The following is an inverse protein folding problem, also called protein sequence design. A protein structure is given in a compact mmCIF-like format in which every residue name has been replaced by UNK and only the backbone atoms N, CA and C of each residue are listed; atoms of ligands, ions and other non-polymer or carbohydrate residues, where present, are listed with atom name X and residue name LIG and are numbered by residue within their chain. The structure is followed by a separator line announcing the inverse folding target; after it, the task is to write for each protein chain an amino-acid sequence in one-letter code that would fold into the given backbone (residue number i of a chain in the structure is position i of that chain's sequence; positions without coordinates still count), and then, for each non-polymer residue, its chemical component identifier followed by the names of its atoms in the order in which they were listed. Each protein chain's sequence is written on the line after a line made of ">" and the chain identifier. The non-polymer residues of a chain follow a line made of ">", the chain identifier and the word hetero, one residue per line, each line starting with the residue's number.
data_IF_105228450796
#
_entry.id   IF_105228450796
#
_cell.length_a   1.000
_cell.length_b   1.000
_cell.length_c   1.000
_cell.angle_alpha   90.00
_cell.angle_beta   90.00
_cell.angle_gamma   90.00
#
_symmetry.space_group_name_H-M   'P 1'
#
loop_
_entity.id
_entity.type
_entity.pdbx_description
1 polymer ?
#
# COMPACT_ATOMS: atom_id res chain seq x y z
N UNK A 1 -3.12 -2.93 -4.55
CA UNK A 1 -2.91 -1.10 -4.69
C UNK A 1 -1.52 -0.72 -4.61
N UNK A 2 -0.93 -1.01 -4.00
CA UNK A 2 1.11 -0.82 -4.81
C UNK A 2 0.89 -0.24 -6.34
N UNK A 3 1.67 0.28 -6.86
CA UNK A 3 1.29 0.54 -8.29
C UNK A 3 0.90 2.32 -9.05
N UNK A 4 -0.33 1.85 -8.25
CA UNK A 4 -1.13 3.65 -8.44
C UNK A 4 -1.04 4.78 -7.56
N UNK A 5 -0.94 5.39 -8.49
CA UNK A 5 -0.77 7.30 -8.17
C UNK A 5 -2.07 8.03 -8.47
N UNK A 6 -3.08 7.40 -8.92
CA UNK A 6 -4.32 7.90 -9.31
C UNK A 6 -5.11 7.33 -8.34
N UNK A 7 -6.22 8.20 -7.95
CA UNK A 7 -7.36 7.77 -7.46
C UNK A 7 -8.29 7.00 -8.07
N UNK A 8 -8.75 5.77 -7.61
CA UNK A 8 -9.91 5.38 -8.76
C UNK A 8 -10.99 5.73 -8.33
N UNK A 9 -11.72 5.64 -9.63
CA UNK A 9 -13.35 6.53 -9.32
C UNK A 9 -13.87 5.58 -10.70
N UNK A 10 -15.45 5.77 -10.24
CA UNK A 10 -16.04 5.13 -10.70
C UNK A 10 -17.07 6.38 -11.45
N UNK A 11 -16.66 6.89 -12.92
CA UNK A 11 -17.19 7.26 -13.30
C UNK A 11 -16.61 9.00 -12.91
N UNK A 12 -17.23 10.06 -12.11
CA UNK A 12 -16.55 11.24 -11.54
C UNK A 12 -16.61 10.98 -10.12
N UNK A 13 -17.15 9.90 -9.39
CA UNK A 13 -17.43 9.59 -8.42
C UNK A 13 -16.08 9.04 -7.38
N UNK A 14 -15.83 9.62 -6.30
CA UNK A 14 -13.81 8.36 -5.79
C UNK A 14 -14.46 7.57 -5.37
N UNK A 15 -13.78 6.45 -5.14
CA UNK A 15 -14.34 5.44 -4.27
C UNK A 15 -13.91 5.38 -2.73
N UNK A 16 -14.31 5.16 -1.93
CA UNK A 16 -13.76 5.48 -0.66
C UNK A 16 -13.10 4.12 -0.29
N UNK A 17 -11.65 3.46 -0.46
CA UNK A 17 -11.35 2.72 -0.20
C UNK A 17 -10.58 2.65 1.42
N UNK A 18 -11.00 0.51 1.66
CA UNK A 18 -10.69 0.56 3.13
C UNK A 18 -9.43 -0.55 2.84
N UNK A 19 -8.08 0.54 3.22
CA UNK A 19 -6.85 0.18 3.19
C UNK A 19 -6.43 -1.14 4.59
N UNK A 20 -6.34 -2.40 4.03
CA UNK A 20 -6.44 -3.04 5.32
C UNK A 20 -4.78 -3.66 5.34
N UNK A 21 -4.37 -4.56 6.60
CA UNK A 21 -2.74 -5.03 6.76
C UNK A 21 -2.58 -6.13 6.41
N UNK A 22 -1.94 -6.73 6.09
CA UNK A 22 -1.63 -7.97 5.59
C UNK A 22 -2.41 -9.23 6.44
N UNK A 23 -2.67 -8.55 7.76
CA UNK A 23 -3.20 -9.88 8.59
C UNK A 23 -4.73 -9.56 8.39
N UNK A 24 -5.68 -8.71 7.59
CA UNK A 24 -6.84 -8.18 6.94
C UNK A 24 -7.40 -7.48 8.04
N UNK A 25 -6.92 -6.55 8.80
CA UNK A 25 -7.32 -5.35 9.77
C UNK A 25 -7.53 -4.15 9.15
N UNK A 26 -8.21 -3.44 9.14
CA UNK A 26 -8.52 -2.00 8.52
C UNK A 26 -7.26 -1.31 9.14
N UNK A 27 -6.56 -0.29 8.52
CA UNK A 27 -5.70 0.64 8.76
C UNK A 27 -6.00 1.97 8.52
N UNK A 28 -6.54 2.47 7.26
CA UNK A 28 -7.05 3.28 7.00
C UNK A 28 -7.51 3.33 5.82
N UNK A 29 -9.27 4.38 6.14
CA UNK A 29 -10.29 4.83 4.51
C UNK A 29 -9.42 5.55 4.17
N UNK A 30 -9.79 6.03 2.74
CA UNK A 30 -9.22 7.43 1.99
C UNK A 30 -10.11 7.52 0.73
N UNK A 31 -10.15 8.40 0.75
CA UNK A 31 -11.27 8.77 -0.90
C UNK A 31 -10.00 10.02 -1.93
N UNK A 32 -8.41 10.20 -1.03
CA UNK A 32 -7.65 10.73 -1.86
C UNK A 32 -6.10 9.54 -1.33
N UNK A 33 -6.12 8.50 -2.57
CA UNK A 33 -4.79 7.45 -2.65
C UNK A 33 -3.66 8.01 -2.84
N UNK A 34 -3.58 9.39 -3.41
CA UNK A 34 -2.11 10.07 -3.80
C UNK A 34 -1.43 10.81 -2.41
N UNK A 35 -2.74 11.70 -1.61
CA UNK A 35 -2.38 12.09 -0.42
C UNK A 35 -2.30 11.12 0.98
N UNK A 36 -2.99 10.05 0.97
CA UNK A 36 -2.72 8.87 1.36
C UNK A 36 -1.30 8.39 1.36
N UNK A 37 -0.21 8.12 0.26
CA UNK A 37 0.70 7.42 -0.24
C UNK A 37 2.30 8.67 0.27
N UNK A 38 1.85 10.30 -0.06
CA UNK A 38 2.73 10.87 0.70
C UNK A 38 2.47 11.70 1.96
N UNK A 39 1.50 11.14 2.43
CA UNK A 39 1.36 11.63 3.96
C UNK A 39 0.98 10.40 4.85
N UNK A 40 0.51 9.68 5.52
CA UNK A 40 -0.08 8.93 6.55
C UNK A 40 0.24 7.14 6.32
N UNK A 41 0.72 6.84 4.70
CA UNK A 41 1.96 5.61 4.39
C UNK A 41 2.96 5.85 5.81
N UNK A 42 3.60 6.62 5.88
CA UNK A 42 4.48 6.79 6.94
C UNK A 42 4.55 6.10 8.05
N UNK A 43 3.61 6.77 8.30
CA UNK A 43 2.83 6.18 9.88
C UNK A 43 2.76 4.59 9.68
N UNK A 44 1.49 4.48 9.15
CA UNK A 44 1.11 3.10 8.61
C UNK A 44 2.38 1.62 8.82
N UNK A 45 3.52 2.48 7.92
CA UNK A 45 4.71 1.47 7.62
C UNK A 45 5.67 1.73 9.34
N UNK A 46 5.82 2.53 9.81
CA UNK A 46 6.46 2.44 10.98
C UNK A 46 5.52 1.57 12.33
N UNK A 47 4.68 1.26 12.13
CA UNK A 47 3.40 0.63 13.47
C UNK A 47 3.45 -0.71 12.56
N UNK A 48 3.67 -1.00 11.53
CA UNK A 48 3.34 -2.49 10.54
C UNK A 48 4.48 -3.09 10.17
N UNK A 49 5.52 -2.56 10.16
CA UNK A 49 7.13 -3.19 9.62
C UNK A 49 7.32 -4.18 10.65
N UNK A 50 7.35 -3.76 12.30
CA UNK A 50 7.88 -4.68 12.94
C UNK A 50 6.76 -5.83 12.94
N UNK A 51 5.53 -5.68 13.09
CA UNK A 51 4.69 -6.60 13.16
C UNK A 51 4.82 -7.40 11.83
N UNK A 52 4.91 -6.81 10.69
CA UNK A 52 5.38 -7.75 9.87
C UNK A 52 6.64 -7.63 8.79
N UNK A 53 7.54 -8.26 9.27
CA UNK A 53 8.80 -8.06 8.79
C UNK A 53 9.24 -8.13 7.36
N UNK A 54 8.35 -9.22 6.84
CA UNK A 54 8.23 -10.29 6.04
C UNK A 54 7.39 -9.44 4.60
N UNK A 55 6.69 -8.43 5.17
CA UNK A 55 5.74 -7.74 3.80
C UNK A 55 7.00 -6.50 3.30
N UNK A 56 6.57 -6.28 2.08
CA UNK A 56 7.00 -5.00 1.10
C UNK A 56 6.40 -3.75 2.35
N UNK A 57 7.53 -2.51 2.60
CA UNK A 57 6.96 -1.71 3.17
C UNK A 57 8.11 -0.23 2.05
N UNK A 58 7.95 -0.11 0.70
CA UNK A 58 8.16 0.72 -0.37
C UNK A 58 8.09 2.07 0.24
N UNK A 59 9.32 3.15 0.26
CA UNK A 59 9.54 4.42 0.73
C UNK A 59 8.18 4.98 -0.88
N UNK A 60 8.24 4.80 -1.43
CA UNK A 60 7.49 5.00 -3.12
C UNK A 60 6.30 4.24 -3.50
N UNK A 61 5.28 3.34 -2.68
CA UNK A 61 4.12 2.92 -3.22
C UNK A 61 3.55 2.57 -4.67
N UNK A 62 3.10 4.07 -4.84
CA UNK A 62 2.90 4.57 -5.73
C UNK A 62 3.64 3.81 -7.37
N UNK A 63 5.33 4.00 -6.98
CA UNK A 63 5.98 3.32 -8.01
C UNK A 63 6.15 1.53 -8.06
N UNK A 64 6.05 1.13 -7.05
CA UNK A 64 6.03 -0.58 -6.58
C UNK A 64 5.46 -1.19 -7.30
N UNK A 65 6.18 -2.27 -7.94
CA UNK A 65 5.11 -3.30 -9.08
C UNK A 65 4.35 -3.86 -7.81
N UNK A 66 3.37 -4.17 -8.25
CA UNK A 66 2.53 -5.20 -7.73
C UNK A 66 2.82 -6.72 -7.46
N UNK A 67 2.22 -7.20 -6.53
CA UNK A 67 2.74 -8.75 -6.12
C UNK A 67 2.13 -8.57 -4.75
N UNK A 68 1.66 -10.30 -4.57
CA UNK A 68 1.33 -10.28 -3.32
C UNK A 68 2.47 -11.41 -2.32
N UNK A 69 3.64 -11.74 -3.22
CA UNK A 69 4.59 -12.30 -3.01
C UNK A 69 4.91 -11.06 -1.61
N UNK A 70 5.88 -12.56 -0.55
CA UNK A 70 6.85 -11.57 0.33
C UNK A 70 7.93 -11.03 -0.44
N UNK A 71 8.62 -10.29 0.75
CA UNK A 71 9.72 -9.43 0.07
C UNK A 71 10.94 -10.03 -0.56
N UNK A 72 11.61 -11.19 0.13
CA UNK A 72 12.21 -11.96 -0.35
C UNK A 72 11.86 -12.97 -1.31
N UNK A 73 10.57 -13.26 -1.81
CA UNK A 73 10.12 -14.22 -2.64
C UNK A 73 10.24 -13.19 -4.09
N UNK A 74 9.74 -11.80 -3.49
CA UNK A 74 9.65 -10.44 -4.60
C UNK A 74 10.93 -10.45 -5.00
N UNK A 75 11.99 -10.51 -4.69
CA UNK A 75 12.96 -9.71 -5.21
C UNK A 75 14.00 -10.61 -6.16
N UNK A 76 13.71 -12.26 -5.65
CA UNK A 76 13.98 -13.64 -6.30
C UNK A 76 13.61 -13.41 -7.76
N UNK A 77 12.16 -13.28 -7.85
CA UNK A 77 11.57 -13.32 -9.23
C UNK A 77 12.12 -11.87 -9.93
N UNK A 78 12.38 -11.19 -9.50
CA UNK A 78 13.02 -9.90 -10.28
C UNK A 78 14.66 -9.58 -10.76
N UNK A 79 15.04 -10.36 -9.91
CA UNK A 79 16.57 -11.00 -10.62
C UNK A 79 16.85 -11.40 -11.60
#
# INVERSE_FOLDING_TARGET
>A
VFGLDTHPMIGTTPLLLKLTSPGGRPVQSTRDLPGFWRGSWRDVVKDMKGRYPKHRWPDQPWLEKPSMKTKNAFNRSDS
#
